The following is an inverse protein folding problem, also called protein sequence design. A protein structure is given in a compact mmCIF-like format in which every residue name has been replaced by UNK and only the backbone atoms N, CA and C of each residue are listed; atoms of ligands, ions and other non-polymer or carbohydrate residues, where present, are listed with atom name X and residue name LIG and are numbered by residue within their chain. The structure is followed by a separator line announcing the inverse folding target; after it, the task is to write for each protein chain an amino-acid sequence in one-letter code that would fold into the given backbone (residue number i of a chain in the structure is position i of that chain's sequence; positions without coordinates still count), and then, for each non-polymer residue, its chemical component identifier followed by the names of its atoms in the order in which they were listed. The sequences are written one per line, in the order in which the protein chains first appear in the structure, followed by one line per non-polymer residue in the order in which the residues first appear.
data_IF_519941493460
#
_entry.id   IF_519941493460
#
_cell.length_a   1.000
_cell.length_b   1.000
_cell.length_c   1.000
_cell.angle_alpha   90.00
_cell.angle_beta   90.00
_cell.angle_gamma   90.00
#
_symmetry.space_group_name_H-M   'P 1'
#
loop_
_entity.id
_entity.type
_entity.pdbx_description
1 polymer ?
#
# COMPACT_ATOMS: atom_id res chain seq x y z
N UNK A 1 1.20 -11.53 -9.48
CA UNK A 1 2.17 -11.26 -8.34
C UNK A 1 1.69 -9.76 -8.10
N UNK A 2 1.29 -9.33 -6.47
CA UNK A 2 1.27 -8.06 -6.22
C UNK A 2 2.98 -7.85 -5.83
N UNK A 3 3.10 -6.13 -6.20
CA UNK A 3 4.65 -6.15 -6.20
C UNK A 3 4.40 -4.13 -5.74
N UNK A 4 3.48 -4.04 -5.43
CA UNK A 4 3.47 -2.59 -5.06
C UNK A 4 2.05 -2.32 -4.46
N UNK A 5 1.97 -1.81 -3.18
CA UNK A 5 0.53 -1.56 -2.35
C UNK A 5 0.63 -1.38 -1.03
N UNK A 6 -0.48 -0.94 -0.66
CA UNK A 6 -0.72 -0.94 1.14
C UNK A 6 -0.99 -2.46 1.58
N UNK A 7 -0.56 -3.28 1.88
CA UNK A 7 -1.40 -4.62 2.69
C UNK A 7 -2.76 -4.18 3.58
N UNK A 8 -4.09 -5.01 3.68
CA UNK A 8 -4.81 -4.56 4.46
C UNK A 8 -4.07 -5.46 5.65
N UNK A 9 -4.07 -4.86 7.07
CA UNK A 9 -3.67 -5.25 8.11
C UNK A 9 -5.24 -5.76 8.92
N UNK A 10 -6.38 -5.15 8.80
CA UNK A 10 -7.64 -5.60 9.05
C UNK A 10 -9.26 -5.34 8.75
N UNK A 11 -9.99 -6.30 9.08
CA UNK A 11 -10.62 -6.09 7.62
C UNK A 11 -11.68 -6.20 8.72
N UNK A 12 -13.05 -5.41 9.19
CA UNK A 12 -13.72 -5.08 10.64
C UNK A 12 -14.97 -4.13 10.15
N UNK A 13 -16.14 -4.83 10.68
CA UNK A 13 -17.26 -4.06 10.76
C UNK A 13 -18.04 -2.93 11.65
N UNK A 14 -16.80 -2.71 12.46
CA UNK A 14 -16.36 -1.48 13.43
C UNK A 14 -15.66 -0.54 12.86
N UNK A 15 -16.49 0.35 12.76
CA UNK A 15 -15.74 2.26 12.62
C UNK A 15 -15.09 2.71 13.27
N UNK A 16 -13.98 2.92 13.18
CA UNK A 16 -13.37 3.73 14.42
C UNK A 16 -13.54 4.98 14.56
N UNK A 17 -14.40 5.36 13.68
CA UNK A 17 -14.73 7.00 13.73
C UNK A 17 -16.21 7.14 14.77
N UNK A 18 -16.91 6.25 14.05
CA UNK A 18 -18.04 5.96 15.29
C UNK A 18 -17.94 5.79 16.51
N UNK A 19 -16.99 5.88 17.27
CA UNK A 19 -16.34 5.58 18.70
C UNK A 19 -16.11 7.10 19.00
N UNK A 20 -15.79 8.05 18.50
CA UNK A 20 -15.05 9.34 18.38
C UNK A 20 -16.02 9.98 18.42
N UNK A 21 -17.83 9.50 17.99
CA UNK A 21 -18.92 10.42 17.29
C UNK A 21 -18.59 11.00 16.22
N UNK A 22 -17.72 10.86 15.41
CA UNK A 22 -17.48 11.08 13.81
C UNK A 22 -18.26 10.47 12.98
N UNK A 23 -19.61 10.03 13.17
CA UNK A 23 -20.09 8.74 12.07
C UNK A 23 -20.40 9.89 10.93
N UNK A 24 -20.54 9.53 9.53
CA UNK A 24 -20.60 10.06 8.34
C UNK A 24 -19.68 10.98 7.44
N UNK A 25 -18.80 11.64 8.86
CA UNK A 25 -17.51 12.18 8.38
C UNK A 25 -16.73 11.73 7.43
N UNK A 26 -16.48 10.27 7.90
CA UNK A 26 -15.47 9.04 6.99
C UNK A 26 -15.95 9.06 5.49
N UNK A 27 -16.87 9.70 4.97
CA UNK A 27 -17.52 9.89 3.38
C UNK A 27 -16.75 10.82 2.69
N UNK A 28 -16.35 12.17 3.52
CA UNK A 28 -15.92 13.69 3.49
C UNK A 28 -14.11 14.10 3.28
N UNK A 29 -13.09 13.15 3.84
CA UNK A 29 -12.22 13.34 4.12
C UNK A 29 -11.48 11.58 4.35
N UNK A 30 -10.10 11.57 3.96
CA UNK A 30 -9.38 10.36 4.50
C UNK A 30 -8.89 10.23 5.85
N UNK A 31 -8.61 9.27 6.23
CA UNK A 31 -8.56 8.92 8.32
C UNK A 31 -7.53 8.51 7.96
N UNK A 32 -6.92 8.51 9.32
CA UNK A 32 -5.30 7.20 9.85
C UNK A 32 -5.91 7.21 11.30
N UNK A 33 -5.29 5.81 11.64
CA UNK A 33 -5.09 5.57 13.02
C UNK A 33 -3.56 5.91 13.14
N UNK A 34 -3.18 6.61 14.31
CA UNK A 34 -1.99 7.13 14.55
C UNK A 34 -1.86 6.55 16.00
N UNK A 35 -0.53 5.30 16.46
CA UNK A 35 0.23 4.91 17.76
C UNK A 35 1.87 5.28 17.67
N UNK A 36 2.42 4.66 18.60
CA UNK A 36 3.94 4.95 18.80
C UNK A 36 4.64 3.90 17.44
N UNK A 37 4.02 3.31 16.76
CA UNK A 37 4.22 2.50 16.14
C UNK A 37 4.22 3.16 14.84
N UNK A 38 3.58 4.15 13.86
CA UNK A 38 3.18 4.27 13.02
C UNK A 38 1.61 5.41 12.70
N UNK A 39 1.64 5.49 11.41
CA UNK A 39 0.16 5.51 11.20
C UNK A 39 -0.20 4.59 10.11
N UNK A 40 -1.61 4.37 10.22
CA UNK A 40 -2.54 3.31 9.34
C UNK A 40 -3.72 3.96 8.71
N UNK A 41 -3.54 3.97 7.31
CA UNK A 41 -4.57 4.71 6.57
C UNK A 41 -5.80 3.71 6.72
N UNK A 42 -7.31 4.64 6.89
CA UNK A 42 -8.92 4.10 6.59
C UNK A 42 -8.78 3.81 5.47
N UNK A 43 -9.75 2.90 4.99
CA UNK A 43 -10.63 2.49 3.76
C UNK A 43 -11.68 2.44 4.51
N UNK A 44 -12.81 3.48 4.45
CA UNK A 44 -14.33 3.08 4.94
C UNK A 44 -15.05 2.78 3.84
N UNK A 45 -15.97 1.93 3.56
CA UNK A 45 -16.90 0.91 2.52
C UNK A 45 -18.23 1.58 2.86
N UNK A 46 -18.97 1.53 2.15
CA UNK A 46 -20.23 1.92 1.97
C UNK A 46 -21.17 1.76 2.65
N UNK A 47 -21.11 0.02 3.31
CA UNK A 47 -21.62 -0.60 4.03
C UNK A 47 -20.84 -0.47 5.59
N UNK A 48 -20.73 0.88 5.68
CA UNK A 48 -20.07 1.30 7.22
C UNK A 48 -18.54 -0.13 7.21
N UNK A 49 -18.42 -0.55 6.68
CA UNK A 49 -17.25 -1.67 7.20
C UNK A 49 -15.99 -0.76 6.89
N UNK A 50 -14.96 -1.31 7.61
CA UNK A 50 -13.54 -0.42 7.82
C UNK A 50 -12.39 -1.95 7.54
N UNK A 51 -11.62 -1.26 6.34
CA UNK A 51 -10.52 -2.24 5.95
C UNK A 51 -9.46 -0.55 6.74
N UNK A 52 -8.38 -1.00 7.67
CA UNK A 52 -7.16 -1.09 7.90
C UNK A 52 -6.04 -1.39 7.47
N UNK A 53 -5.05 -0.49 6.54
CA UNK A 53 -3.83 -0.78 5.71
C UNK A 53 -2.95 -0.02 6.34
N UNK A 54 -1.57 -1.46 6.10
CA UNK A 54 -0.12 -1.08 6.45
C UNK A 54 0.17 0.34 6.38
N UNK A 55 1.01 0.89 7.54
CA UNK A 55 1.57 2.46 7.25
C UNK A 55 2.61 2.45 6.67
N UNK A 56 3.52 0.96 6.18
CA UNK A 56 4.59 0.75 5.56
C UNK A 56 3.50 0.01 3.79
N UNK A 57 4.01 0.83 3.00
CA UNK A 57 3.94 0.27 1.53
C UNK A 57 5.09 -0.67 1.00
N UNK A 58 4.00 -2.10 0.62
CA UNK A 58 4.73 -3.10 -0.34
C UNK A 58 5.24 -2.52 -1.61
N UNK A 59 6.58 -2.29 -1.39
CA UNK A 59 7.28 -1.95 -2.89
C UNK A 59 8.24 -2.98 -3.49
N UNK A 60 8.08 -3.92 -4.31
CA UNK A 60 8.64 -4.60 -4.51
C UNK A 60 9.50 -4.24 -6.21
N UNK A 61 9.23 -3.37 -6.81
CA UNK A 61 9.50 -2.33 -7.69
C UNK A 61 11.14 -2.46 -8.06
N UNK A 62 12.06 -2.73 -7.25
CA UNK A 62 13.61 -2.74 -7.47
C UNK A 62 13.94 -3.90 -7.79
N UNK A 63 13.14 -5.04 -7.15
CA UNK A 63 13.55 -6.28 -7.50
C UNK A 63 12.63 -6.91 -8.45
N UNK A 64 11.76 -6.26 -9.35
CA UNK A 64 10.77 -7.19 -10.62
C UNK A 64 12.14 -7.64 -11.81
N UNK A 65 13.08 -7.15 -12.02
CA UNK A 65 14.62 -7.71 -12.74
C UNK A 65 14.84 -9.03 -13.03
N UNK A 66 14.70 -9.25 -11.04
CA UNK A 66 14.93 -10.86 -10.96
C UNK A 66 13.75 -11.70 -10.50
N UNK A 67 12.96 -11.08 -10.51
CA UNK A 67 11.49 -12.39 -10.40
C UNK A 67 10.90 -12.54 -11.94
N UNK A 68 10.99 -14.42 -12.00
CA UNK A 68 10.87 -14.88 -13.23
C UNK A 68 10.05 -15.59 -13.31
N UNK A 69 9.46 -15.95 -14.32
CA UNK A 69 7.96 -17.12 -14.43
C UNK A 69 6.70 -16.42 -13.87
N UNK A 70 6.91 -14.95 -13.76
CA UNK A 70 5.18 -14.12 -13.58
C UNK A 70 5.11 -13.70 -15.02
N UNK A 71 3.68 -14.15 -15.29
CA UNK A 71 3.19 -13.66 -16.80
C UNK A 71 3.04 -12.35 -16.41
N UNK A 72 1.94 -11.63 -14.93
CA UNK A 72 1.68 -10.18 -14.84
C UNK A 72 2.36 -9.90 -13.41
N UNK A 73 2.53 -8.30 -13.26
CA UNK A 73 2.33 -7.74 -12.42
C UNK A 73 1.20 -7.13 -11.92
N UNK A 74 1.13 -6.71 -10.40
CA UNK A 74 0.14 -5.86 -10.00
C UNK A 74 0.45 -5.03 -9.20
N UNK A 75 -0.02 -3.69 -9.45
CA UNK A 75 0.33 -2.40 -8.64
C UNK A 75 -1.02 -2.21 -7.69
N UNK A 76 -1.24 -2.81 -6.69
CA UNK A 76 -2.30 -1.95 -5.71
C UNK A 76 -2.13 -0.97 -5.27
N UNK A 77 -3.46 0.07 -5.69
CA UNK A 77 -3.41 1.50 -5.46
C UNK A 77 -4.76 1.58 -4.89
N UNK A 78 -4.59 2.61 -3.56
CA UNK A 78 -5.92 2.22 -2.75
C UNK A 78 -5.59 4.08 -2.05
N UNK A 79 -4.60 4.58 -1.35
CA UNK A 79 -4.50 5.80 -1.01
C UNK A 79 -4.20 6.76 -1.73
N UNK A 80 -3.52 6.62 -2.31
CA UNK A 80 -2.32 7.25 -3.16
C UNK A 80 -3.12 8.00 -4.19
N UNK A 81 -2.67 9.32 -4.16
CA UNK A 81 -2.89 10.37 -5.01
C UNK A 81 -2.56 10.33 -6.41
N UNK A 82 -3.65 10.93 -7.34
CA UNK A 82 -3.65 10.75 -8.74
C UNK A 82 -1.64 10.55 -9.46
N UNK A 83 -0.97 11.68 -8.43
CA UNK A 83 0.20 12.10 -9.18
C UNK A 83 1.10 10.89 -8.82
N UNK A 84 1.41 10.32 -7.40
CA UNK A 84 1.51 9.30 -7.09
C UNK A 84 1.20 7.92 -7.75
N UNK A 85 0.09 7.67 -8.13
CA UNK A 85 0.03 6.50 -8.89
C UNK A 85 0.45 6.71 -10.22
N UNK A 86 0.67 7.49 -11.09
CA UNK A 86 1.48 8.17 -12.65
C UNK A 86 2.41 7.84 -12.09
N UNK A 87 3.23 8.19 -11.31
CA UNK A 87 4.80 8.42 -10.62
C UNK A 87 5.27 6.70 -10.35
N UNK A 88 4.28 6.43 -9.62
CA UNK A 88 5.06 4.64 -9.03
C UNK A 88 4.59 3.89 -10.54
N UNK A 89 3.46 4.17 -11.26
CA UNK A 89 3.48 3.08 -12.62
C UNK A 89 4.61 3.64 -13.33
N UNK A 90 5.32 5.02 -13.31
CA UNK A 90 6.13 4.96 -14.64
C UNK A 90 7.19 4.53 -14.28
N UNK A 91 7.53 4.87 -12.79
CA UNK A 91 9.20 3.71 -12.09
C UNK A 91 8.90 2.54 -12.25
N UNK A 92 7.75 1.68 -12.56
CA UNK A 92 7.08 0.60 -12.26
C UNK A 92 7.56 0.17 -13.88
N UNK A 93 7.15 0.78 -14.87
CA UNK A 93 7.52 0.51 -15.96
C UNK A 93 9.13 0.63 -16.64
N UNK A 94 9.66 1.88 -16.43
CA UNK A 94 11.41 2.11 -16.32
C UNK A 94 11.96 0.74 -15.90
N UNK A 95 11.99 0.38 -14.24
CA UNK A 95 12.52 -0.78 -13.59
C UNK A 95 12.20 -2.20 -14.71
N UNK A 96 10.80 -2.25 -15.30
CA UNK A 96 10.98 -3.58 -15.76
C UNK A 96 11.48 -3.29 -17.40
N UNK A 97 11.68 -2.11 -18.18
CA UNK A 97 12.58 -2.42 -19.02
C UNK A 97 13.94 -2.38 -18.88
N UNK A 98 14.19 -2.20 -17.55
CA UNK A 98 15.65 -2.11 -17.51
C UNK A 98 16.40 -0.55 -17.89
N UNK A 99 15.45 0.71 -17.72
CA UNK A 99 15.99 1.60 -18.62
C UNK A 99 16.39 2.77 -17.44
N UNK A 100 15.79 2.21 -15.75
CA UNK A 100 15.87 2.95 -14.60
C UNK A 100 16.93 1.84 -13.55
N UNK A 101 18.16 2.54 -13.12
CA UNK A 101 19.06 1.56 -12.46
C UNK A 101 18.79 2.44 -10.71
N UNK A 102 18.99 3.52 -10.59
CA UNK A 102 18.09 4.05 -9.12
C UNK A 102 17.06 3.36 -8.29
N UNK A 103 17.66 3.01 -7.02
CA UNK A 103 16.71 2.64 -5.98
C UNK A 103 15.85 3.50 -5.82
N UNK A 104 14.50 2.70 -6.18
CA UNK A 104 12.93 3.19 -5.60
C UNK A 104 13.04 2.96 -4.14
N UNK A 105 13.38 2.16 -3.86
CA UNK A 105 12.76 1.80 -2.18
C UNK A 105 13.17 2.71 -1.46
N UNK A 106 12.24 3.07 -0.31
CA UNK A 106 12.50 3.94 1.02
C UNK A 106 11.75 3.06 2.02
N UNK A 107 13.19 2.98 2.97
CA UNK A 107 13.39 1.98 4.50
C UNK A 107 12.08 3.04 5.31
N UNK A 108 11.97 4.31 4.79
CA UNK A 108 10.56 4.90 6.28
C UNK A 108 9.38 4.82 6.07
N UNK A 109 9.52 4.37 4.36
CA UNK A 109 7.74 4.40 3.77
C UNK A 109 7.53 3.11 3.50
N UNK A 110 8.63 2.45 2.82
CA UNK A 110 8.48 0.94 2.22
C UNK A 110 8.74 -0.31 3.25
N UNK A 111 7.90 -1.43 2.79
CA UNK A 111 8.43 -2.49 2.96
C UNK A 111 8.50 -3.59 1.85
N UNK A 112 9.44 -4.62 1.72
CA UNK A 112 9.65 -5.77 1.12
C UNK A 112 8.69 -6.97 1.33
N UNK A 113 7.98 -6.47 2.53
CA UNK A 113 7.17 -7.95 3.16
C UNK A 113 7.81 -9.11 3.64
N UNK A 114 7.68 -10.42 3.24
CA UNK A 114 8.32 -11.50 3.28
C UNK A 114 8.98 -12.15 2.17
N UNK A 115 9.01 -11.17 1.17
CA UNK A 115 9.51 -11.57 -0.51
C UNK A 115 10.83 -12.71 -0.12
N UNK A 116 11.85 -11.86 0.58
CA UNK A 116 13.01 -12.94 0.34
C UNK A 116 13.33 -13.72 2.15
N UNK A 117 11.87 -14.00 2.88
CA UNK A 117 12.34 -14.53 3.98
C UNK A 117 12.36 -16.22 3.54
N UNK A 118 13.71 -17.43 3.72
CA UNK A 118 13.71 -18.23 3.49
C UNK A 118 12.76 -19.08 4.52
N UNK A 119 12.37 -20.16 4.31
CA UNK A 119 11.29 -20.81 5.37
C UNK A 119 12.48 -21.72 5.99
N UNK A 120 13.16 -21.56 7.29
CA UNK A 120 13.97 -22.07 7.50
C UNK A 120 13.05 -23.06 8.17
#
# INVERSE_FOLDING_TARGET
MIVYGKAPLMFTKYCPLKKMNQCGVCKTRSYELKDEHGTFPIISHDDCTTTILNGKTLNLLDELPSIKGIEAFRLNFTVESKEQVVKTIHKALSKLSGSMDKTVFNKETDTRGHFNKEIL
#
